data_IF_568854492774
#
_entry.id   IF_568854492774
#
_cell.length_a   1.000
_cell.length_b   1.000
_cell.length_c   1.000
_cell.angle_alpha   90.00
_cell.angle_beta   90.00
_cell.angle_gamma   90.00
#
_symmetry.space_group_name_H-M   'P 1'
#
loop_
_entity.id
_entity.type
_entity.pdbx_description
1 polymer ?
#
# COMPACT_ATOMS: atom_id res chain seq x y z
N UNK A 1 10.16 -12.26 7.73
CA UNK A 1 9.53 -10.80 6.99
C UNK A 1 7.67 -10.70 7.69
N UNK A 2 7.95 -9.40 8.14
CA UNK A 2 6.87 -8.96 8.70
C UNK A 2 6.47 -8.07 8.21
N UNK A 3 4.47 -7.66 8.03
CA UNK A 3 4.37 -6.27 8.33
C UNK A 3 4.41 -5.70 9.30
N UNK A 4 4.09 -4.37 9.23
CA UNK A 4 4.70 -3.27 10.97
C UNK A 4 3.44 -2.29 10.60
N UNK A 5 2.23 -2.08 11.26
CA UNK A 5 1.27 -1.61 10.99
C UNK A 5 1.43 -0.21 11.94
N UNK A 6 1.36 1.25 11.57
CA UNK A 6 1.50 2.39 12.76
C UNK A 6 -0.14 3.33 12.70
N UNK A 7 -1.23 3.13 13.47
CA UNK A 7 -2.21 3.53 13.25
C UNK A 7 -2.22 5.05 13.56
N UNK A 8 -1.05 6.09 13.99
CA UNK A 8 -1.06 6.72 14.47
C UNK A 8 -1.85 7.12 15.96
N UNK A 9 -1.64 6.07 16.56
CA UNK A 9 -2.62 6.29 17.74
C UNK A 9 -1.58 6.12 19.24
N UNK A 10 -0.34 6.68 18.97
CA UNK A 10 0.39 7.07 19.85
C UNK A 10 1.04 5.42 20.64
N UNK A 11 0.78 4.26 19.73
CA UNK A 11 1.21 2.60 20.17
C UNK A 11 1.85 2.42 19.39
N UNK A 12 2.57 3.28 18.13
CA UNK A 12 3.94 2.88 17.76
C UNK A 12 3.89 1.54 16.43
N UNK A 13 4.74 1.40 16.04
CA UNK A 13 4.63 0.41 15.01
C UNK A 13 4.56 -1.18 15.87
N UNK A 14 3.32 -2.17 15.53
CA UNK A 14 2.96 -3.03 15.35
C UNK A 14 2.55 -3.80 14.45
N UNK A 15 3.61 -5.42 14.94
CA UNK A 15 3.74 -6.23 13.59
C UNK A 15 2.91 -7.29 13.17
N UNK A 16 2.00 -7.08 12.35
CA UNK A 16 0.54 -7.98 11.77
C UNK A 16 0.86 -9.22 12.37
N UNK A 17 1.87 -10.04 12.17
CA UNK A 17 1.68 -11.18 13.06
C UNK A 17 1.67 -11.21 14.89
N UNK A 18 1.71 -9.71 15.57
CA UNK A 18 1.22 -9.42 16.76
C UNK A 18 -0.03 -9.19 16.65
N UNK A 19 -0.60 -8.33 15.83
CA UNK A 19 -1.74 -8.05 15.51
C UNK A 19 -3.05 -9.64 15.47
N UNK A 20 -2.40 -10.30 14.33
CA UNK A 20 -3.52 -11.21 14.05
C UNK A 20 -2.62 -12.52 13.52
N UNK A 21 -2.35 -13.25 14.73
CA UNK A 21 -1.16 -14.27 14.88
C UNK A 21 -1.40 -15.71 13.64
N UNK A 22 -2.49 -14.95 12.98
CA UNK A 22 -2.90 -16.63 11.64
C UNK A 22 -2.60 -15.84 9.86
N UNK A 23 -2.47 -14.85 10.28
CA UNK A 23 -1.53 -13.94 9.27
C UNK A 23 -0.08 -13.81 8.65
N UNK A 24 0.83 -14.23 7.80
CA UNK A 24 2.02 -14.20 7.22
C UNK A 24 2.15 -13.47 6.08
N UNK A 25 2.81 -12.64 5.98
CA UNK A 25 3.47 -11.64 4.78
C UNK A 25 3.84 -12.41 4.20
N UNK A 26 3.61 -12.72 2.94
CA UNK A 26 4.35 -13.22 1.35
C UNK A 26 5.28 -12.74 0.91
N UNK A 27 4.73 -11.29 0.37
CA UNK A 27 5.30 -10.27 -0.87
C UNK A 27 4.83 -9.08 0.08
N UNK A 28 5.58 -7.94 -0.52
CA UNK A 28 5.72 -6.42 -0.22
C UNK A 28 5.85 -5.79 -1.76
N UNK A 29 5.70 -5.22 -2.37
CA UNK A 29 5.75 -4.83 -3.65
C UNK A 29 4.96 -3.44 -4.14
N UNK A 30 5.52 -2.08 -3.68
CA UNK A 30 5.23 -0.86 -3.52
C UNK A 30 5.27 -0.51 -5.45
N UNK A 31 4.28 0.25 -6.04
CA UNK A 31 4.95 0.83 -7.13
C UNK A 31 5.62 1.67 -7.58
N UNK A 32 6.51 1.68 -8.86
CA UNK A 32 7.70 2.66 -8.71
C UNK A 32 7.04 3.86 -8.62
N UNK A 33 7.04 5.07 -8.11
CA UNK A 33 6.86 6.47 -8.59
C UNK A 33 6.39 6.93 -9.86
N UNK A 34 5.26 7.54 -10.23
CA UNK A 34 4.75 7.59 -11.63
C UNK A 34 4.53 8.96 -11.39
N UNK A 35 4.32 10.09 -12.44
CA UNK A 35 4.21 11.13 -12.79
C UNK A 35 3.11 11.55 -13.88
N UNK A 36 2.01 12.37 -14.01
CA UNK A 36 1.17 12.77 -14.94
C UNK A 36 1.95 13.84 -15.31
N UNK A 37 1.96 14.22 -17.02
CA UNK A 37 2.68 14.18 -17.55
C UNK A 37 1.60 14.40 -19.13
N UNK A 38 0.82 16.01 -19.04
CA UNK A 38 0.19 16.44 -20.47
C UNK A 38 1.41 16.40 -21.34
N UNK A 39 1.45 15.78 -22.72
CA UNK A 39 2.22 15.87 -23.66
C UNK A 39 1.48 16.79 -24.75
N UNK A 40 1.70 17.29 -25.77
CA UNK A 40 0.88 17.47 -26.59
C UNK A 40 2.01 17.34 -28.23
N UNK A 41 1.54 17.01 -29.16
CA UNK A 41 2.06 16.76 -30.31
C UNK A 41 1.78 17.81 -31.15
N UNK A 42 3.15 18.51 -31.39
CA UNK A 42 3.04 19.46 -32.80
C UNK A 42 2.84 19.21 -33.90
N UNK A 43 2.00 19.72 -34.72
CA UNK A 43 1.77 19.52 -36.30
C UNK A 43 2.92 19.95 -36.77
N UNK A 44 3.43 18.52 -38.11
CA UNK A 44 4.67 18.73 -38.62
C UNK A 44 5.91 18.70 -37.57
N UNK A 45 5.98 18.39 -36.70
CA UNK A 45 7.33 17.98 -35.88
C UNK A 45 7.27 16.69 -35.36
N UNK A 46 8.19 15.64 -35.23
CA UNK A 46 8.23 14.98 -35.02
C UNK A 46 8.58 14.58 -33.75
N UNK A 47 7.69 14.37 -32.79
CA UNK A 47 8.19 13.97 -30.92
C UNK A 47 6.62 14.63 -30.30
N UNK A 48 6.95 14.17 -29.03
CA UNK A 48 6.20 14.90 -27.62
C UNK A 48 6.91 16.06 -27.14
N UNK A 49 5.92 17.31 -26.79
CA UNK A 49 6.69 18.15 -25.73
C UNK A 49 5.42 18.14 -24.71
N UNK A 50 6.61 18.10 -23.17
CA UNK A 50 5.58 18.66 -22.41
C UNK A 50 5.23 19.75 -21.86
N UNK A 51 3.94 20.12 -22.18
CA UNK A 51 3.15 21.74 -22.02
C UNK A 51 3.24 22.01 -20.44
N UNK A 52 3.67 21.35 -19.59
CA UNK A 52 3.89 21.77 -17.72
C UNK A 52 5.17 22.28 -17.93
N UNK A 53 5.83 23.31 -16.89
CA UNK A 53 6.55 23.53 -16.21
C UNK A 53 7.43 21.88 -15.49
N UNK A 54 8.58 21.68 -15.40
CA UNK A 54 8.95 20.62 -14.59
C UNK A 54 8.40 21.01 -13.22
N UNK A 55 8.33 22.40 -12.28
CA UNK A 55 7.52 22.18 -11.51
C UNK A 55 6.58 21.83 -11.02
N UNK A 56 5.70 22.21 -12.02
CA UNK A 56 4.27 21.75 -12.25
C UNK A 56 3.88 20.29 -11.95
N UNK A 57 5.24 19.35 -12.20
CA UNK A 57 4.72 18.23 -12.41
C UNK A 57 4.36 17.12 -10.86
N UNK A 58 2.91 16.73 -10.73
CA UNK A 58 2.95 16.04 -9.93
C UNK A 58 2.91 14.77 -9.87
N UNK A 59 3.42 14.21 -9.00
CA UNK A 59 3.43 12.47 -8.43
C UNK A 59 2.25 12.39 -8.31
N UNK A 60 1.42 10.71 -9.19
CA UNK A 60 0.61 10.07 -9.11
C UNK A 60 0.52 9.12 -7.48
N UNK A 61 -0.71 9.28 -6.98
CA UNK A 61 -1.14 8.37 -5.71
C UNK A 61 -0.28 6.69 -6.10
N UNK A 62 -0.03 5.97 -5.80
CA UNK A 62 0.87 4.81 -6.22
C UNK A 62 0.54 3.59 -5.18
N UNK A 63 -0.35 2.78 -5.68
CA UNK A 63 -0.56 1.15 -5.15
C UNK A 63 0.48 0.38 -4.51
N UNK A 64 0.33 -0.03 -3.53
CA UNK A 64 1.16 -1.35 -2.92
C UNK A 64 0.18 -2.48 -2.96
N UNK A 65 0.71 -3.40 -3.72
CA UNK A 65 0.85 -4.85 -3.64
C UNK A 65 0.85 -5.56 -2.28
N UNK A 66 0.47 -5.90 -1.52
CA UNK A 66 1.00 -6.66 -0.13
C UNK A 66 0.32 -8.39 -0.33
N UNK A 67 0.69 -9.71 -0.20
CA UNK A 67 -0.05 -10.58 -0.67
C UNK A 67 0.04 -10.86 0.61
N UNK A 68 -0.80 -11.72 1.37
CA UNK A 68 -0.67 -12.49 2.91
C UNK A 68 -1.72 -13.47 2.64
N UNK A 69 -1.07 -14.74 3.58
CA UNK A 69 -1.31 -16.11 3.57
C UNK A 69 -1.78 -15.73 4.85
N UNK A 70 -3.05 -16.48 5.01
CA UNK A 70 -4.16 -16.58 5.98
C UNK A 70 -3.89 -18.15 6.08
N UNK A 71 -3.59 -18.45 7.14
CA UNK A 71 -3.69 -19.84 7.90
C UNK A 71 -4.54 -20.93 8.80
N UNK A 72 -5.78 -21.07 8.14
CA UNK A 72 -6.86 -21.12 8.69
C UNK A 72 -7.55 -22.56 8.99
N UNK A 73 -7.30 -23.46 9.77
CA UNK A 73 -7.28 -24.69 10.35
C UNK A 73 -8.56 -25.18 10.06
N UNK A 74 -9.65 -24.51 10.20
CA UNK A 74 -11.09 -25.06 9.25
C UNK A 74 -11.76 -23.88 8.51
N UNK A 75 -12.32 -24.18 7.75
CA UNK A 75 -13.14 -23.13 6.57
C UNK A 75 -14.24 -22.32 7.40
N UNK A 76 -14.63 -22.58 8.56
CA UNK A 76 -15.53 -21.70 9.53
C UNK A 76 -14.87 -20.74 10.08
N UNK A 77 -13.48 -20.59 10.38
CA UNK A 77 -12.79 -19.81 10.83
C UNK A 77 -11.84 -18.74 9.88
N UNK A 78 -11.87 -19.32 8.52
CA UNK A 78 -11.49 -18.22 7.25
C UNK A 78 -12.19 -17.22 7.01
N UNK A 79 -13.78 -16.98 7.22
CA UNK A 79 -14.88 -16.18 7.18
C UNK A 79 -14.46 -14.98 8.63
N UNK A 80 -14.13 -15.89 9.46
CA UNK A 80 -13.95 -15.05 10.53
C UNK A 80 -13.11 -14.12 10.70
N UNK A 81 -11.23 -14.94 10.78
CA UNK A 81 -10.22 -14.47 10.50
C UNK A 81 -10.43 -12.90 8.80
N UNK A 82 -10.69 -13.23 8.07
CA UNK A 82 -10.91 -12.28 7.28
C UNK A 82 -11.66 -11.12 7.59
N UNK A 83 -12.49 -10.87 8.14
CA UNK A 83 -13.56 -10.34 8.63
C UNK A 83 -12.57 -9.29 9.51
N UNK A 84 -11.80 -10.16 10.52
CA UNK A 84 -11.36 -9.28 11.46
C UNK A 84 -9.91 -8.89 10.67
N UNK A 85 -9.56 -9.22 9.95
CA UNK A 85 -8.24 -8.56 9.19
C UNK A 85 -8.76 -7.27 8.55
N UNK A 86 -9.94 -7.19 7.85
CA UNK A 86 -10.78 -6.32 7.06
C UNK A 86 -11.00 -5.46 7.82
N UNK A 87 -11.31 -5.24 9.20
CA UNK A 87 -12.04 -4.62 10.59
C UNK A 87 -10.38 -3.92 11.16
N UNK A 88 -9.02 -4.35 10.52
CA UNK A 88 -8.01 -3.60 11.21
C UNK A 88 -7.31 -3.21 9.98
N UNK A 89 -7.21 -3.60 8.88
CA UNK A 89 -6.48 -2.41 7.46
C UNK A 89 -7.77 -1.40 7.09
N UNK A 90 -9.12 -1.87 7.05
CA UNK A 90 -9.86 -0.94 6.44
C UNK A 90 -10.10 0.18 7.32
N UNK A 91 -9.35 1.79 7.91
CA UNK A 91 -10.07 2.45 8.45
C UNK A 91 -10.21 3.85 8.16
N UNK A 92 -11.19 4.45 8.52
CA UNK A 92 -11.57 6.17 8.08
C UNK A 92 -10.50 6.83 7.91
N UNK A 93 -9.01 6.67 8.28
CA UNK A 93 -7.67 7.68 8.29
C UNK A 93 -7.02 6.55 7.96
N UNK A 94 -5.80 7.51 7.17
CA UNK A 94 -4.67 7.04 6.79
C UNK A 94 -3.79 6.29 7.69
N UNK A 95 -2.89 5.22 7.38
CA UNK A 95 -1.94 4.93 8.42
C UNK A 95 -0.54 4.80 7.73
N UNK A 96 0.18 4.23 8.91
CA UNK A 96 1.73 4.12 8.25
C UNK A 96 2.08 2.75 7.88
N UNK A 97 2.47 1.92 6.75
CA UNK A 97 2.87 0.51 6.84
C UNK A 97 4.30 0.82 6.64
N UNK A 98 4.92 -0.44 7.33
CA UNK A 98 6.80 -0.59 6.75
C UNK A 98 6.79 -2.35 6.60
N UNK A 99 7.86 -2.64 5.95
CA UNK A 99 8.39 -3.94 6.02
C UNK A 99 9.93 -4.27 5.93
N UNK A 100 10.19 -4.81 6.97
CA UNK A 100 11.68 -5.70 7.17
C UNK A 100 12.24 -5.60 6.21
N UNK A 101 12.17 -5.78 4.83
CA UNK A 101 12.64 -5.75 3.35
C UNK A 101 13.12 -4.21 3.08
N UNK A 102 12.32 -3.61 3.53
CA UNK A 102 12.77 -2.18 3.14
C UNK A 102 13.06 -1.41 4.28
N UNK A 103 14.02 -1.54 4.68
CA UNK A 103 14.58 -0.83 6.67
C UNK A 103 14.35 0.93 6.20
N UNK A 104 14.04 1.36 6.93
CA UNK A 104 13.73 2.81 7.15
C UNK A 104 12.88 3.53 6.01
N UNK A 105 12.08 2.67 5.41
CA UNK A 105 10.95 3.16 4.51
C UNK A 105 9.41 2.46 5.17
N UNK A 106 8.80 4.15 5.53
CA UNK A 106 7.56 3.78 5.55
C UNK A 106 6.59 4.45 4.45
N UNK A 107 5.24 3.78 4.36
CA UNK A 107 4.19 4.47 3.50
C UNK A 107 3.15 4.93 4.25
N UNK A 108 2.57 5.97 3.85
CA UNK A 108 1.26 6.21 4.40
C UNK A 108 0.16 5.98 3.13
N UNK A 109 -1.03 4.73 3.92
CA UNK A 109 -1.17 4.47 2.57
C UNK A 109 -2.84 4.42 3.27
N UNK A 110 -3.76 4.14 2.47
CA UNK A 110 -5.64 4.22 2.62
C UNK A 110 -5.57 2.55 2.27
N UNK A 111 -6.94 1.87 2.57
CA UNK A 111 -7.11 0.42 2.40
C UNK A 111 -8.64 0.59 1.68
N UNK A 112 -8.96 0.22 0.82
CA UNK A 112 -10.22 0.45 -0.49
C UNK A 112 -11.29 -0.60 0.56
N UNK A 113 -10.57 -1.89 1.29
CA UNK A 113 -11.41 -3.27 1.18
C UNK A 113 -11.41 -3.98 0.16
N UNK A 114 -10.64 -4.01 -0.76
CA UNK A 114 -10.40 -4.73 -2.16
C UNK A 114 -9.89 -5.80 -1.82
N UNK A 115 -10.57 -6.82 -1.58
CA UNK A 115 -9.01 -7.99 -1.58
C UNK A 115 -9.88 -9.19 -1.71
#
# INVERSE_FOLDING_TARGET
>A
MDLYIDFRDGMGEQPLSGLLPYFKLLSFAPDAPSTDRELVQLTRFNGLVPTQHPRDIVYKERSIKVEILLDAKIAANFYQYRHEFYNLVVQPSWYYISCDLLPGRRFAVTCDGGF
#
